data_IF_543955185097
#
_entry.id   IF_543955185097
#
_cell.length_a   1.000
_cell.length_b   1.000
_cell.length_c   1.000
_cell.angle_alpha   90.00
_cell.angle_beta   90.00
_cell.angle_gamma   90.00
#
_symmetry.space_group_name_H-M   'P 1'
#
loop_
_entity.id
_entity.type
_entity.pdbx_description
1 polymer ?
#
# COMPACT_ATOMS: atom_id res chain seq x y z
N UNK A 1 -16.95 -8.73 36.25
CA UNK A 1 -15.40 -8.92 36.81
C UNK A 1 -14.78 -9.08 35.15
N UNK A 2 -15.42 -9.16 34.22
CA UNK A 2 -14.68 -9.81 32.91
C UNK A 2 -14.42 -8.41 31.82
N UNK A 3 -14.99 -7.97 32.61
CA UNK A 3 -14.73 -5.74 31.77
C UNK A 3 -13.49 -5.01 32.68
N UNK A 4 -12.73 -5.33 33.90
CA UNK A 4 -11.86 -4.94 34.05
C UNK A 4 -10.47 -5.22 33.34
N UNK A 5 -10.46 -6.35 33.15
CA UNK A 5 -9.34 -6.59 32.61
C UNK A 5 -8.77 -6.17 31.26
N UNK A 6 -10.07 -5.62 30.25
CA UNK A 6 -9.88 -5.17 29.15
C UNK A 6 -9.36 -3.52 29.21
N UNK A 7 -10.17 -3.01 30.44
CA UNK A 7 -10.03 -1.36 30.33
C UNK A 7 -8.09 -1.28 30.92
N UNK A 8 -7.55 -2.12 31.34
CA UNK A 8 -6.22 -1.99 31.78
C UNK A 8 -5.29 -2.41 30.85
N UNK A 9 -5.18 -3.10 29.66
CA UNK A 9 -4.30 -3.67 28.45
C UNK A 9 -4.62 -2.00 27.72
N UNK A 10 -5.98 -1.66 27.55
CA UNK A 10 -6.08 0.38 26.80
C UNK A 10 -5.50 1.16 27.53
N UNK A 11 -5.22 1.00 28.48
CA UNK A 11 -4.13 1.69 29.27
C UNK A 11 -2.88 1.96 29.77
N UNK A 12 -2.52 0.94 29.55
CA UNK A 12 -1.08 -0.07 28.89
C UNK A 12 -0.63 0.79 27.69
N UNK A 13 -1.45 0.65 26.82
CA UNK A 13 -0.87 0.80 25.59
C UNK A 13 -1.16 2.69 25.10
N UNK A 14 -1.38 3.46 25.92
CA UNK A 14 -1.55 4.61 26.12
C UNK A 14 -0.24 5.26 26.39
N UNK A 15 0.48 4.74 27.81
CA UNK A 15 1.44 5.21 28.51
C UNK A 15 2.78 4.71 28.09
N UNK A 16 2.91 4.13 27.17
CA UNK A 16 4.23 4.19 26.45
C UNK A 16 3.84 5.06 25.68
N UNK A 17 3.35 6.03 24.91
CA UNK A 17 3.31 7.45 24.17
C UNK A 17 4.11 8.56 24.98
N UNK A 18 4.46 8.48 26.09
CA UNK A 18 5.17 9.78 27.06
C UNK A 18 6.31 9.73 27.46
N UNK A 19 7.14 8.89 25.83
CA UNK A 19 8.65 8.74 26.57
C UNK A 19 9.03 10.37 26.08
N UNK A 20 9.57 11.35 26.61
CA UNK A 20 10.14 12.42 25.63
C UNK A 20 11.39 11.83 25.31
N UNK A 21 11.43 11.51 24.29
CA UNK A 21 12.38 11.33 22.80
C UNK A 21 13.55 12.52 23.28
N UNK A 22 14.31 12.54 24.01
CA UNK A 22 15.96 13.26 24.07
C UNK A 22 16.20 13.52 22.60
N UNK A 23 16.43 14.86 22.42
CA UNK A 23 17.22 15.35 20.50
C UNK A 23 18.51 14.52 20.31
N UNK A 24 18.47 13.61 20.24
CA UNK A 24 19.00 12.96 19.63
C UNK A 24 18.38 11.92 17.93
N UNK A 25 20.02 12.69 17.46
CA UNK A 25 19.36 12.15 15.62
C UNK A 25 18.84 10.49 15.59
N UNK A 26 17.73 10.36 15.50
CA UNK A 26 16.85 9.15 14.94
C UNK A 26 17.80 8.42 14.05
N UNK A 27 18.26 7.36 14.62
CA UNK A 27 19.00 6.47 13.07
C UNK A 27 18.20 6.18 12.27
N UNK A 28 17.82 6.15 10.73
CA UNK A 28 17.40 5.30 9.98
C UNK A 28 17.39 3.86 9.69
N UNK A 29 16.78 3.21 9.95
CA UNK A 29 16.69 1.39 10.11
C UNK A 29 16.60 0.86 8.88
N UNK A 30 15.81 1.47 7.87
CA UNK A 30 14.90 0.65 6.81
C UNK A 30 14.83 2.03 6.07
N UNK A 31 15.26 1.91 4.95
CA UNK A 31 14.70 2.36 3.34
C UNK A 31 14.24 2.37 2.17
N UNK A 32 13.14 2.60 1.55
CA UNK A 32 12.69 1.46 0.70
C UNK A 32 12.30 2.52 -0.63
N UNK A 33 12.31 1.99 -1.37
CA UNK A 33 12.01 2.90 -2.51
C UNK A 33 11.13 2.23 -4.02
N UNK A 34 10.60 2.59 -4.60
CA UNK A 34 9.89 2.00 -5.39
C UNK A 34 10.91 1.22 -6.62
N UNK A 35 10.70 0.04 -7.12
CA UNK A 35 11.77 -0.61 -7.98
C UNK A 35 12.37 0.20 -9.35
N UNK A 36 11.12 0.99 -9.80
CA UNK A 36 11.27 1.53 -11.08
C UNK A 36 11.46 3.27 -10.88
N UNK A 37 11.87 3.61 -9.52
CA UNK A 37 12.55 4.72 -8.73
C UNK A 37 13.26 4.58 -7.85
N UNK A 38 14.43 3.61 -7.82
CA UNK A 38 15.63 3.30 -6.91
C UNK A 38 16.05 4.11 -6.02
N UNK A 39 16.40 5.87 -6.31
CA UNK A 39 16.85 6.36 -5.53
C UNK A 39 16.29 7.46 -5.01
N UNK A 40 14.58 7.31 -5.29
CA UNK A 40 13.94 7.93 -4.71
C UNK A 40 12.90 7.49 -3.15
N UNK A 41 13.25 7.65 -2.08
CA UNK A 41 12.76 7.15 -0.29
C UNK A 41 11.54 7.61 -0.73
N UNK A 42 10.69 6.08 -0.57
CA UNK A 42 9.09 5.85 -0.62
C UNK A 42 8.35 6.15 0.61
N UNK A 43 9.78 4.85 1.66
CA UNK A 43 9.44 4.41 3.06
C UNK A 43 10.43 4.16 3.88
N UNK A 44 10.76 4.97 5.28
CA UNK A 44 11.90 5.08 5.68
C UNK A 44 11.05 4.64 7.17
N UNK A 45 11.94 3.87 8.01
CA UNK A 45 11.63 3.74 8.73
C UNK A 45 12.58 3.65 9.99
N UNK A 46 12.35 4.42 11.74
CA UNK A 46 13.64 4.93 12.58
C UNK A 46 13.66 4.44 13.89
N UNK A 47 14.34 3.81 14.05
CA UNK A 47 14.95 3.50 15.43
C UNK A 47 13.92 3.70 16.57
N UNK A 48 13.46 5.09 16.80
CA UNK A 48 12.61 5.83 17.85
C UNK A 48 10.82 5.75 17.16
N UNK A 49 10.31 4.57 16.29
CA UNK A 49 9.38 4.89 16.01
C UNK A 49 9.02 5.14 15.00
N UNK A 50 9.53 6.77 14.83
CA UNK A 50 9.36 7.37 13.38
C UNK A 50 9.35 6.79 12.10
N UNK A 51 8.76 7.12 11.18
CA UNK A 51 7.94 7.18 9.87
C UNK A 51 8.19 8.06 8.82
N UNK A 52 8.68 7.67 7.83
CA UNK A 52 8.16 8.67 6.59
C UNK A 52 7.75 7.79 5.35
N UNK A 53 6.66 7.84 4.73
CA UNK A 53 5.96 7.73 3.86
C UNK A 53 5.51 8.61 2.84
N UNK A 54 5.85 8.17 1.40
CA UNK A 54 5.63 9.36 0.40
C UNK A 54 6.01 11.27 0.94
N UNK A 55 7.08 11.07 1.80
CA UNK A 55 7.47 12.14 2.01
C UNK A 55 6.39 12.95 3.07
N UNK A 56 5.35 12.25 3.78
CA UNK A 56 5.11 12.41 4.73
C UNK A 56 5.36 12.03 6.47
N UNK A 57 5.47 12.90 7.42
CA UNK A 57 5.71 12.09 8.68
C UNK A 57 5.05 11.36 9.16
N UNK A 58 5.55 10.33 9.74
CA UNK A 58 4.38 9.51 10.58
C UNK A 58 5.04 8.91 12.09
N UNK A 59 4.40 8.29 13.06
CA UNK A 59 4.96 7.12 13.90
C UNK A 59 4.45 5.87 13.16
N UNK A 60 4.96 4.69 13.67
CA UNK A 60 4.79 3.38 12.75
C UNK A 60 5.00 2.20 14.12
N UNK A 61 4.13 1.24 13.95
CA UNK A 61 4.33 0.31 14.57
C UNK A 61 4.22 -1.05 13.35
N UNK A 62 5.33 -1.99 13.05
CA UNK A 62 5.38 -3.17 12.46
C UNK A 62 5.84 -4.34 12.99
N UNK A 63 4.75 -5.63 12.61
CA UNK A 63 4.56 -6.71 13.11
C UNK A 63 5.25 -7.47 11.76
N UNK A 64 4.60 -8.93 11.54
CA UNK A 64 5.29 -9.88 10.48
C UNK A 64 5.04 -9.66 9.00
N UNK A 65 3.65 -9.02 8.94
CA UNK A 65 2.88 -9.00 7.64
C UNK A 65 1.68 -7.93 7.87
N UNK A 66 2.20 -6.68 8.28
CA UNK A 66 1.87 -5.54 8.33
C UNK A 66 2.88 -3.96 9.35
N UNK A 67 2.56 -3.32 8.50
CA UNK A 67 2.95 -1.57 8.88
C UNK A 67 2.08 -0.47 9.00
N UNK A 68 1.59 -0.95 10.64
CA UNK A 68 0.94 0.93 10.64
C UNK A 68 1.40 2.13 10.82
N UNK A 69 1.10 2.98 9.50
CA UNK A 69 1.31 4.17 10.01
C UNK A 69 0.20 5.20 10.56
N UNK A 70 0.90 6.28 11.83
CA UNK A 70 0.04 6.89 12.53
C UNK A 70 0.23 8.56 12.55
N UNK A 71 -0.33 9.02 11.62
CA UNK A 71 -0.05 10.57 11.27
C UNK A 71 -0.47 11.33 12.44
N UNK A 72 0.05 13.12 12.42
CA UNK A 72 0.13 13.90 13.25
C UNK A 72 -1.36 14.03 14.25
N UNK A 73 -2.38 13.44 13.38
CA UNK A 73 -3.41 13.95 13.74
C UNK A 73 -4.25 12.69 14.12
N UNK A 74 -3.49 11.50 14.66
CA UNK A 74 -3.83 10.13 15.17
C UNK A 74 -5.09 9.25 14.38
N UNK A 75 -4.26 9.69 13.11
CA UNK A 75 -5.41 8.86 11.62
C UNK A 75 -4.29 7.77 11.59
N UNK A 76 -4.52 6.07 11.96
CA UNK A 76 -4.05 5.38 11.43
C UNK A 76 -4.30 4.54 9.85
N UNK A 77 -3.08 4.22 9.73
CA UNK A 77 -3.52 3.22 8.26
C UNK A 77 -2.66 2.15 8.45
N UNK A 78 -2.92 0.71 8.31
CA UNK A 78 -2.48 -0.65 7.94
C UNK A 78 -2.01 -0.86 6.81
N UNK A 79 -0.67 -0.82 6.41
CA UNK A 79 -0.23 -1.66 5.29
C UNK A 79 -0.14 -2.93 5.27
N UNK A 80 -0.80 -3.68 4.64
CA UNK A 80 0.29 -5.16 4.55
C UNK A 80 0.95 -5.09 3.36
N UNK A 81 2.28 -5.66 4.00
CA UNK A 81 3.42 -6.59 3.49
C UNK A 81 3.81 -7.68 3.39
N UNK A 82 4.89 -8.08 2.33
CA UNK A 82 5.55 -9.17 3.18
C UNK A 82 6.78 -9.19 1.88
N UNK A 83 7.74 -10.06 2.80
CA UNK A 83 9.17 -10.06 1.97
C UNK A 83 9.14 -11.02 0.68
N UNK A 84 9.44 -10.31 -0.46
CA UNK A 84 10.33 -11.74 -1.69
C UNK A 84 11.75 -11.51 -1.41
N UNK A 85 12.37 -12.52 -1.02
CA UNK A 85 14.11 -12.35 -0.77
C UNK A 85 14.15 -10.90 0.00
N UNK A 86 14.72 -9.89 -1.15
CA UNK A 86 15.46 -8.89 -0.65
C UNK A 86 14.28 -7.58 -0.94
N UNK A 87 13.22 -7.77 -1.77
CA UNK A 87 12.00 -6.94 -2.10
C UNK A 87 11.31 -6.89 -1.09
N UNK A 88 10.83 -6.18 -0.80
CA UNK A 88 9.22 -6.00 0.10
C UNK A 88 8.45 -5.51 -0.88
N UNK A 89 7.32 -6.56 -0.75
CA UNK A 89 5.46 -6.19 -1.46
C UNK A 89 5.11 -5.74 -0.60
N UNK A 90 4.87 -4.17 -1.07
CA UNK A 90 4.02 -3.06 0.18
C UNK A 90 2.37 -2.67 -0.93
N UNK A 91 1.74 -2.82 0.17
CA UNK A 91 0.36 -3.04 -0.43
C UNK A 91 -0.10 -1.64 -0.01
N UNK A 92 -0.87 -0.88 -0.95
CA UNK A 92 -1.37 0.74 -1.21
C UNK A 92 -2.21 0.87 -1.21
N UNK A 93 -3.26 1.27 -0.40
CA UNK A 93 -5.12 1.14 -0.13
C UNK A 93 -5.18 2.39 -1.49
N UNK A 94 -6.57 2.12 -2.49
CA UNK A 94 -7.13 3.17 -2.99
C UNK A 94 -8.48 2.67 -2.89
N UNK A 95 -9.07 4.09 -3.10
CA UNK A 95 -11.01 3.83 -2.89
C UNK A 95 -11.16 4.14 -4.68
N UNK A 96 -12.01 3.44 -5.26
CA UNK A 96 -12.48 3.50 -6.56
C UNK A 96 -14.04 3.83 -6.65
N UNK A 97 -14.45 4.72 -7.42
CA UNK A 97 -16.22 5.03 -7.32
C UNK A 97 -16.57 4.13 -8.57
N UNK A 98 -16.94 3.06 -8.11
CA UNK A 98 -18.28 3.02 -9.44
C UNK A 98 -18.89 3.62 -10.51
N UNK A 99 -18.80 3.24 -11.72
CA UNK A 99 -18.85 4.29 -12.67
C UNK A 99 -20.36 3.59 -13.70
N UNK A 100 -20.53 2.44 -13.10
CA UNK A 100 -21.89 2.11 -14.39
C UNK A 100 -23.09 2.43 -13.88
N UNK A 101 -24.51 2.65 -14.44
CA UNK A 101 -25.78 2.61 -13.64
C UNK A 101 -26.13 0.90 -13.19
N UNK A 102 -26.86 1.29 -12.06
CA UNK A 102 -26.89 0.43 -11.32
C UNK A 102 -26.26 -0.14 -10.20
N UNK A 103 -26.53 -0.99 -9.62
CA UNK A 103 -25.54 -1.16 -8.52
C UNK A 103 -24.56 -2.53 -9.39
N UNK A 104 -23.21 -2.72 -8.72
CA UNK A 104 -22.22 -3.60 -8.88
C UNK A 104 -22.25 -4.78 -8.22
N UNK A 105 -22.03 -6.06 -9.16
CA UNK A 105 -22.04 -7.13 -8.80
C UNK A 105 -20.67 -8.00 -8.67
N UNK A 106 -20.67 -8.05 -6.99
CA UNK A 106 -18.93 -8.06 -6.97
C UNK A 106 -18.20 -7.04 -7.27
N UNK A 107 -16.74 -7.33 -7.77
CA UNK A 107 -15.95 -6.47 -8.70
C UNK A 107 -16.41 -6.21 -10.17
N UNK A 108 -17.33 -6.64 -10.90
CA UNK A 108 -17.36 -6.48 -12.05
C UNK A 108 -17.74 -4.91 -12.88
N UNK A 109 -17.72 -4.42 -13.44
CA UNK A 109 -18.00 -3.42 -13.99
C UNK A 109 -16.69 -2.14 -14.39
N UNK A 110 -16.86 -0.66 -14.36
CA UNK A 110 -15.86 0.01 -14.34
C UNK A 110 -16.06 0.60 -13.24
N UNK A 111 -14.83 0.67 -12.60
CA UNK A 111 -14.42 1.81 -11.15
C UNK A 111 -13.28 2.82 -11.55
N UNK A 112 -13.09 4.22 -10.80
CA UNK A 112 -12.21 4.97 -11.27
C UNK A 112 -11.47 5.62 -9.76
N UNK A 113 -10.41 6.18 -9.59
CA UNK A 113 -9.87 6.75 -8.65
C UNK A 113 -9.09 7.99 -9.35
N UNK A 114 -9.43 9.06 -9.42
CA UNK A 114 -8.85 9.84 -9.85
C UNK A 114 -8.61 9.61 -11.46
N UNK A 115 -7.07 9.97 -12.11
CA UNK A 115 -6.65 9.06 -13.27
C UNK A 115 -7.40 7.98 -13.34
N UNK A 116 -7.04 6.62 -12.23
CA UNK A 116 -6.97 5.56 -12.25
C UNK A 116 -8.22 4.80 -12.35
N UNK A 117 -8.16 3.95 -13.66
CA UNK A 117 -9.58 3.10 -13.85
C UNK A 117 -9.07 1.72 -13.77
N UNK A 118 -9.96 1.00 -13.51
CA UNK A 118 -10.23 -0.54 -13.46
C UNK A 118 -11.70 -0.70 -14.46
N UNK A 119 -11.74 -1.95 -15.35
CA UNK A 119 -12.63 -2.43 -15.84
C UNK A 119 -12.53 -3.76 -15.74
N UNK A 120 -13.34 -4.64 -15.48
CA UNK A 120 -13.99 -5.88 -14.79
C UNK A 120 -14.55 -6.68 -15.89
N UNK A 121 -14.61 -7.43 -16.86
CA UNK A 121 -15.71 -8.30 -17.54
C UNK A 121 -16.04 -9.61 -16.88
N UNK A 122 -17.24 -9.54 -16.98
CA UNK A 122 -18.13 -11.13 -16.29
C UNK A 122 -17.54 -11.80 -17.28
N UNK A 123 -17.98 -13.18 -16.65
CA UNK A 123 -17.92 -14.61 -16.82
C UNK A 123 -18.62 -14.52 -18.00
N UNK A 124 -18.59 -15.20 -19.56
CA UNK A 124 -17.23 -16.32 -19.64
C UNK A 124 -16.19 -15.42 -19.86
N UNK A 125 -15.52 -14.04 -20.12
CA UNK A 125 -14.99 -13.36 -21.02
C UNK A 125 -13.86 -13.48 -19.55
N UNK A 126 -14.34 -12.86 -18.47
CA UNK A 126 -13.32 -12.15 -16.91
C UNK A 126 -12.14 -12.00 -17.82
N UNK A 127 -12.24 -11.12 -18.45
CA UNK A 127 -11.02 -9.92 -18.66
C UNK A 127 -11.22 -8.76 -18.24
N UNK A 128 -9.78 -7.85 -17.87
CA UNK A 128 -9.90 -6.70 -17.42
C UNK A 128 -8.89 -5.75 -18.48
N UNK A 129 -9.05 -4.33 -17.95
CA UNK A 129 -8.12 -3.66 -18.19
C UNK A 129 -8.06 -2.68 -17.38
N UNK A 130 -6.38 -2.10 -17.04
CA UNK A 130 -6.10 -1.15 -15.73
C UNK A 130 -5.24 0.02 -16.43
N UNK A 131 -6.22 1.27 -16.44
CA UNK A 131 -5.61 2.55 -17.16
C UNK A 131 -5.95 2.89 -18.73
N UNK A 132 -6.61 1.86 -18.97
CA UNK A 132 -7.41 1.56 -20.48
C UNK A 132 -5.46 1.30 -21.32
N UNK A 133 -4.98 0.39 -20.70
CA UNK A 133 -3.41 0.79 -20.96
C UNK A 133 -2.79 -1.03 -21.14
N UNK A 134 -3.57 -1.65 -19.61
CA UNK A 134 -3.00 -2.88 -19.75
C UNK A 134 -4.32 -4.02 -19.11
N UNK A 135 -3.99 -5.09 -20.18
CA UNK A 135 -5.37 -5.65 -20.31
C UNK A 135 -4.56 -7.54 -20.12
N UNK A 136 -5.86 -8.20 -19.36
CA UNK A 136 -5.49 -9.28 -19.20
C UNK A 136 -6.54 -10.43 -18.56
N UNK A 137 -6.38 -11.23 -17.91
CA UNK A 137 -7.74 -11.81 -17.98
C UNK A 137 -7.07 -11.94 -16.24
N UNK A 138 -8.59 -12.29 -15.28
CA UNK A 138 -8.33 -12.29 -13.97
C UNK A 138 -9.17 -13.23 -13.19
N UNK A 139 -8.93 -13.53 -11.84
CA UNK A 139 -9.75 -14.79 -11.47
C UNK A 139 -10.01 -13.87 -9.89
N UNK A 140 -10.93 -14.59 -9.28
CA UNK A 140 -11.78 -14.08 -8.02
C UNK A 140 -11.60 -15.20 -6.84
N UNK A 141 -10.93 -14.69 -5.70
CA UNK A 141 -11.21 -15.63 -4.42
C UNK A 141 -11.32 -15.08 -3.74
N UNK A 142 -12.80 -14.86 -3.23
CA UNK A 142 -14.05 -14.37 -2.78
C UNK A 142 -13.66 -14.69 -1.46
N UNK A 143 -13.43 -15.95 -0.96
CA UNK A 143 -12.78 -16.50 0.68
C UNK A 143 -11.45 -15.73 1.20
N UNK A 144 -10.68 -15.22 0.20
CA UNK A 144 -9.20 -14.28 0.89
C UNK A 144 -9.48 -13.27 0.15
N UNK A 145 -10.90 -12.76 -0.36
CA UNK A 145 -10.80 -11.12 -0.45
C UNK A 145 -10.12 -10.92 -1.74
N UNK A 146 -9.48 -11.18 -2.75
CA UNK A 146 -8.04 -11.32 -3.78
C UNK A 146 -8.50 -11.09 -4.36
N UNK A 147 -8.35 -10.97 -5.97
CA UNK A 147 -8.46 -10.70 -7.19
C UNK A 147 -6.99 -10.85 -7.60
N UNK A 148 -6.56 -11.94 -8.63
CA UNK A 148 -5.15 -12.10 -9.55
C UNK A 148 -5.52 -11.92 -11.20
N UNK A 149 -4.22 -10.67 -11.05
CA UNK A 149 -4.16 -10.53 -12.71
C UNK A 149 -3.35 -11.10 -12.99
N UNK A 150 -3.82 -10.91 -14.63
CA UNK A 150 -2.97 -12.02 -15.44
C UNK A 150 -2.97 -11.26 -16.65
N UNK A 151 -1.59 -10.60 -16.49
CA UNK A 151 -1.47 -9.53 -17.58
C UNK A 151 -1.03 -10.16 -19.07
N UNK A 152 -1.21 -9.78 -20.54
CA UNK A 152 -1.39 -10.35 -21.51
C UNK A 152 0.10 -9.88 -22.41
N UNK A 153 0.31 -8.48 -21.62
CA UNK A 153 1.94 -8.02 -21.99
C UNK A 153 2.65 -9.09 -20.81
N UNK A 154 3.88 -9.22 -21.29
CA UNK A 154 5.37 -9.85 -20.60
C UNK A 154 5.46 -9.14 -19.19
N UNK A 155 4.87 -8.80 -18.27
CA UNK A 155 4.90 -8.33 -16.85
C UNK A 155 4.16 -9.68 -15.81
N UNK A 156 5.39 -9.68 -14.63
CA UNK A 156 4.17 -10.40 -13.84
C UNK A 156 3.16 -10.24 -13.29
N UNK A 157 2.04 -10.88 -13.18
CA UNK A 157 1.17 -11.23 -12.56
C UNK A 157 1.01 -10.50 -11.44
N UNK A 158 -0.16 -10.24 -10.93
CA UNK A 158 -0.43 -8.95 -9.52
C UNK A 158 -1.65 -9.95 -8.52
N UNK A 159 -1.19 -10.15 -7.60
CA UNK A 159 -2.45 -9.96 -6.69
C UNK A 159 -2.56 -8.83 -6.29
N UNK A 160 -3.92 -8.34 -6.09
CA UNK A 160 -4.55 -7.00 -5.38
C UNK A 160 -5.80 -7.75 -4.25
N UNK A 161 -5.90 -7.12 -3.05
CA UNK A 161 -6.45 -7.42 -2.11
C UNK A 161 -7.97 -6.34 -2.29
N UNK A 162 -9.07 -6.38 -2.09
CA UNK A 162 -10.34 -5.60 -2.11
C UNK A 162 -10.97 -6.05 -0.96
N UNK A 163 -11.87 -4.62 -0.58
CA UNK A 163 -12.83 -4.91 -0.04
C UNK A 163 -14.04 -4.00 -0.73
N UNK A 164 -15.63 -4.11 -0.99
CA UNK A 164 -16.59 -3.54 -1.68
C UNK A 164 -17.58 -2.92 0.14
N UNK A 165 -17.72 -1.98 -0.76
CA UNK A 165 -18.95 -1.25 0.70
C UNK A 165 -20.08 -0.27 -0.48
N UNK A 166 -21.02 -1.10 -0.83
CA UNK A 166 -21.59 -0.71 -2.69
C UNK A 166 -21.27 0.03 -2.88
N UNK A 167 -20.65 0.87 -3.71
CA UNK A 167 -20.49 2.01 -4.93
C UNK A 167 -18.93 1.79 -4.60
N UNK A 168 -18.45 1.38 -3.75
CA UNK A 168 -16.73 1.72 -3.02
C UNK A 168 -15.93 0.35 -3.49
N UNK A 169 -15.30 0.45 -4.01
CA UNK A 169 -14.25 -0.48 -3.92
C UNK A 169 -12.77 -0.30 -3.61
N UNK A 170 -12.56 -0.32 -2.44
CA UNK A 170 -11.22 -0.28 -2.03
C UNK A 170 -10.18 -1.35 -2.48
N UNK A 171 -8.99 -1.25 -3.33
CA UNK A 171 -8.07 -2.09 -3.57
C UNK A 171 -6.97 -1.69 -3.40
N UNK A 172 -6.14 -2.92 -2.34
CA UNK A 172 -4.77 -2.52 -1.45
C UNK A 172 -3.94 -3.78 -2.92
N UNK A 173 -3.40 -2.56 -3.54
CA UNK A 173 -2.43 -2.66 -4.64
C UNK A 173 -0.71 -2.93 -4.54
N UNK A 174 -0.57 -4.20 -4.78
CA UNK A 174 1.21 -4.44 -4.49
C UNK A 174 1.97 -3.73 -5.16
N UNK A 175 2.84 -2.84 -4.54
CA UNK A 175 4.00 -2.38 -4.61
C UNK A 175 5.17 -3.24 -4.68
N UNK A 176 5.87 -3.33 -5.34
CA UNK A 176 7.65 -3.84 -5.55
C UNK A 176 8.36 -2.56 -4.77
N UNK A 177 8.93 -2.82 -3.75
CA UNK A 177 10.30 -2.01 -3.24
C UNK A 177 11.33 -2.41 -3.12
N UNK A 178 12.60 -2.01 -3.43
CA UNK A 178 13.64 -1.86 -3.18
C UNK A 178 14.28 -1.51 -1.88
N UNK A 179 15.50 -1.79 -1.58
CA UNK A 179 15.93 -0.63 -0.89
C UNK A 179 16.63 0.14 -1.74
N UNK A 180 16.46 1.67 -0.69
CA UNK A 180 16.72 2.60 -1.83
C UNK A 180 18.24 3.28 -1.92
N UNK A 181 18.58 3.29 -3.03
CA UNK A 181 19.90 3.50 -3.71
C UNK A 181 20.71 4.80 -3.60
N UNK A 182 21.85 5.48 -3.05
CA UNK A 182 22.40 6.46 -3.21
C UNK A 182 22.21 7.24 -4.85
N UNK A 183 21.44 8.21 -4.72
CA UNK A 183 21.47 8.76 -5.78
C UNK A 183 23.11 9.09 -6.31
N UNK A 184 23.37 8.92 -7.60
CA UNK A 184 24.59 9.10 -8.25
C UNK A 184 24.83 10.54 -8.66
N UNK A 185 25.57 10.89 -7.92
CA UNK A 185 25.83 12.94 -7.94
C UNK A 185 26.58 12.93 -8.92
N UNK A 186 27.37 11.96 -9.66
CA UNK A 186 28.48 11.69 -10.39
C UNK A 186 27.90 12.14 -12.21
N UNK A 187 26.44 11.73 -12.62
CA UNK A 187 26.14 12.41 -14.04
C UNK A 187 25.68 13.94 -13.35
N UNK A 188 26.90 14.65 -14.15
CA UNK A 188 26.16 15.95 -14.74
C UNK A 188 25.21 16.07 -15.68
N UNK A 189 24.30 16.67 -15.85
CA UNK A 189 23.35 16.99 -16.86
C UNK A 189 24.22 17.23 -17.58
N UNK A 190 24.01 16.56 -19.24
CA UNK A 190 24.41 16.96 -20.29
C UNK A 190 23.11 18.18 -20.93
N UNK A 191 23.52 19.64 -20.45
CA UNK A 191 22.33 19.91 -21.18
C UNK A 191 22.40 20.52 -22.68
N UNK A 192 21.16 20.22 -23.05
CA UNK A 192 20.92 20.28 -24.25
C UNK A 192 21.08 22.21 -24.68
N UNK A 193 22.01 22.64 -25.33
CA UNK A 193 22.01 23.86 -25.68
C UNK A 193 21.33 23.35 -27.16
#
# INVERSE_FOLDING_TARGET
MKNLKKTYIILALIMVMLIPTGCGSANKIESWAKDYEPSEEYLALYDNGKAVCEGKNYTYVKDDDSITLTDKDGNSIEHRYYMDNEKMVFYIASVYDYQDEGDPDGIVGNWACGNNVFRFLPAPKLEFSEEDAFYGHYSVDEANSSVKLMYDAPIPDATFYYSLDGKKLTIDYPWPLVKTQEKDTTKKDEGTT
#
